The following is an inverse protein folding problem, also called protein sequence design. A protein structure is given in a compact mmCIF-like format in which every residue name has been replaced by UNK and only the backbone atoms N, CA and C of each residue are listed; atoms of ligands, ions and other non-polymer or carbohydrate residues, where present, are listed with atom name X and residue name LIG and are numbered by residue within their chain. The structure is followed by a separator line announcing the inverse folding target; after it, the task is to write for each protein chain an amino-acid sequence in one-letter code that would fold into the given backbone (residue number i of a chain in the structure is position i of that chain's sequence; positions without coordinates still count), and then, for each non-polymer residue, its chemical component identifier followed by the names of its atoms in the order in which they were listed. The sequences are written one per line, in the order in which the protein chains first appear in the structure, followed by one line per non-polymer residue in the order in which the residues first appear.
data_IF_087757042016
#
_entry.id   IF_087757042016
#
_cell.length_a   1.000
_cell.length_b   1.000
_cell.length_c   1.000
_cell.angle_alpha   90.00
_cell.angle_beta   90.00
_cell.angle_gamma   90.00
#
_symmetry.space_group_name_H-M   'P 1'
#
loop_
_entity.id
_entity.type
_entity.pdbx_description
1 polymer ?
#
# COMPACT_ATOMS: atom_id res chain seq x y z
N UNK A 1 -13.63 -4.61 -16.91
CA UNK A 1 -12.86 -4.05 -15.77
C UNK A 1 -12.71 -4.96 -14.69
N UNK A 2 -13.22 -5.19 -13.93
CA UNK A 2 -14.00 -6.54 -12.87
C UNK A 2 -13.32 -7.53 -13.34
N UNK A 3 -13.68 -8.32 -14.76
CA UNK A 3 -13.41 -9.65 -15.35
C UNK A 3 -11.54 -9.72 -15.12
N UNK A 4 -10.91 -8.77 -15.75
CA UNK A 4 -9.53 -8.44 -16.00
C UNK A 4 -8.98 -8.57 -14.55
N UNK A 5 -9.70 -7.96 -13.35
CA UNK A 5 -9.34 -8.44 -12.15
C UNK A 5 -9.20 -9.70 -11.90
N UNK A 6 -10.25 -10.08 -11.89
CA UNK A 6 -10.58 -11.63 -11.39
C UNK A 6 -9.60 -13.02 -12.17
N UNK A 7 -9.23 -12.19 -13.55
CA UNK A 7 -8.50 -12.95 -14.34
C UNK A 7 -6.95 -13.09 -14.10
N UNK A 8 -6.59 -12.16 -13.03
CA UNK A 8 -5.65 -11.63 -12.33
C UNK A 8 -5.44 -13.35 -11.78
N UNK A 9 -6.14 -13.26 -10.62
CA UNK A 9 -5.63 -14.66 -9.58
C UNK A 9 -6.17 -16.07 -10.59
N UNK A 10 -6.99 -16.09 -11.82
CA UNK A 10 -6.96 -17.51 -12.18
C UNK A 10 -6.65 -17.51 -13.67
N UNK A 11 -6.26 -16.82 -14.26
CA UNK A 11 -6.05 -16.78 -15.33
C UNK A 11 -4.31 -15.75 -15.30
N UNK A 12 -3.44 -15.45 -14.37
CA UNK A 12 -2.53 -14.89 -14.61
C UNK A 12 -1.87 -14.47 -15.83
N UNK A 13 -1.51 -15.87 -16.60
CA UNK A 13 -0.41 -15.74 -18.02
C UNK A 13 -1.53 -14.92 -19.06
N UNK A 14 -2.83 -14.95 -19.06
CA UNK A 14 -3.44 -14.24 -20.23
C UNK A 14 -3.76 -12.37 -19.75
N UNK A 15 -3.87 -12.58 -18.64
CA UNK A 15 -3.31 -11.39 -18.22
C UNK A 15 -2.00 -9.97 -18.31
N UNK A 16 -0.86 -10.87 -18.12
CA UNK A 16 0.45 -10.21 -18.64
C UNK A 16 0.66 -10.62 -19.92
N UNK A 17 0.12 -11.27 -20.38
CA UNK A 17 0.48 -11.29 -21.68
C UNK A 17 -0.38 -10.09 -22.78
N UNK A 18 -1.45 -9.93 -22.40
CA UNK A 18 -2.35 -8.33 -22.36
C UNK A 18 -1.49 -7.61 -22.32
N UNK A 19 -0.59 -7.12 -20.99
CA UNK A 19 0.10 -5.72 -20.60
C UNK A 19 1.31 -6.54 -21.88
N UNK A 20 2.00 -7.13 -22.27
CA UNK A 20 2.98 -6.99 -22.99
C UNK A 20 2.49 -6.19 -24.77
N UNK A 21 1.29 -6.92 -24.99
CA UNK A 21 0.69 -6.25 -26.39
C UNK A 21 0.39 -4.66 -26.06
N UNK A 22 -0.26 -4.34 -24.87
CA UNK A 22 -0.73 -3.03 -24.63
C UNK A 22 -0.56 -2.93 -23.46
N UNK A 23 0.19 -2.12 -22.76
CA UNK A 23 1.15 -1.87 -21.19
C UNK A 23 0.52 -0.74 -20.86
N UNK A 24 -0.69 -0.59 -19.51
CA UNK A 24 -1.84 -0.31 -19.10
C UNK A 24 -1.51 0.19 -17.73
N UNK A 25 -0.42 0.98 -16.87
CA UNK A 25 -0.58 0.83 -15.54
C UNK A 25 -1.42 1.88 -14.73
N UNK A 26 -2.51 2.76 -15.16
CA UNK A 26 -3.20 4.02 -14.96
C UNK A 26 -4.08 3.13 -14.12
N UNK A 27 -4.67 2.39 -14.61
CA UNK A 27 -5.68 1.82 -13.82
C UNK A 27 -5.55 0.84 -12.79
N UNK A 28 -4.30 0.41 -12.96
CA UNK A 28 -4.08 -0.87 -11.42
C UNK A 28 -3.20 0.26 -10.50
N UNK A 29 -2.74 1.18 -10.64
CA UNK A 29 -2.25 2.28 -9.82
C UNK A 29 -3.60 2.96 -9.15
N UNK A 30 -4.35 3.48 -10.07
CA UNK A 30 -5.38 4.34 -9.33
C UNK A 30 -6.43 2.99 -8.42
N UNK A 31 -6.65 1.81 -8.55
CA UNK A 31 -7.16 0.59 -7.66
C UNK A 31 -6.03 0.63 -7.16
N UNK A 32 -5.08 0.28 -6.85
CA UNK A 32 -4.04 0.11 -5.81
C UNK A 32 -4.04 1.71 -5.06
N UNK A 33 -4.33 2.60 -4.75
CA UNK A 33 -4.44 3.40 -4.39
C UNK A 33 -5.57 4.09 -3.39
N UNK A 34 -6.80 3.39 -4.54
CA UNK A 34 -8.25 3.82 -3.90
C UNK A 34 -8.10 2.98 -2.73
N UNK A 35 -7.81 1.34 -2.94
CA UNK A 35 -7.75 0.24 -1.90
C UNK A 35 -7.25 0.86 -0.51
N UNK A 36 -6.14 0.68 -1.02
CA UNK A 36 -4.82 1.48 0.20
C UNK A 36 -5.76 1.98 1.02
N UNK A 37 -6.40 3.61 0.23
CA UNK A 37 -7.19 4.58 0.85
C UNK A 37 -8.52 4.49 1.54
N UNK A 38 -9.08 3.34 1.21
CA UNK A 38 -10.44 2.23 2.04
C UNK A 38 -9.70 1.58 3.35
N UNK A 39 -8.81 0.85 3.13
CA UNK A 39 -8.50 0.13 4.26
C UNK A 39 -8.05 0.71 5.38
N UNK A 40 -6.95 2.02 4.96
CA UNK A 40 -6.16 2.94 5.89
C UNK A 40 -7.46 4.37 6.73
N UNK A 41 -8.41 4.73 5.96
CA UNK A 41 -9.58 5.36 6.50
C UNK A 41 -10.56 4.25 7.44
N UNK A 42 -10.53 2.68 7.42
CA UNK A 42 -11.27 1.99 8.20
C UNK A 42 -10.62 1.83 9.43
N UNK A 43 -9.28 1.70 9.24
CA UNK A 43 -8.45 1.44 10.07
C UNK A 43 -7.82 2.57 11.08
N UNK A 44 -7.77 3.93 10.62
CA UNK A 44 -7.34 4.93 10.93
C UNK A 44 -7.81 5.19 12.62
N UNK A 45 -9.15 5.63 12.77
CA UNK A 45 -9.73 5.90 14.29
C UNK A 45 -10.11 4.28 14.98
N UNK A 46 -9.40 3.58 14.84
CA UNK A 46 -10.27 2.35 15.19
C UNK A 46 -8.81 1.73 15.69
N UNK A 47 -7.56 1.74 15.00
CA UNK A 47 -6.35 1.22 15.08
C UNK A 47 -5.56 1.41 15.15
N UNK A 48 -4.98 2.98 13.97
CA UNK A 48 -3.99 3.17 13.81
C UNK A 48 -4.04 4.70 14.90
N UNK A 49 -4.62 5.43 15.17
CA UNK A 49 -4.48 6.02 15.89
C UNK A 49 -4.13 5.84 17.60
N UNK A 50 -5.37 4.92 18.15
CA UNK A 50 -5.04 4.46 19.33
C UNK A 50 -3.83 3.77 19.75
N UNK A 51 -3.44 3.08 19.01
CA UNK A 51 -1.60 2.75 18.41
C UNK A 51 -0.84 3.63 18.72
N UNK A 52 -0.86 4.83 17.71
CA UNK A 52 -0.63 5.70 17.47
C UNK A 52 0.07 6.57 19.30
N UNK A 53 -0.97 6.80 19.56
CA UNK A 53 -1.08 7.46 20.89
C UNK A 53 -0.22 6.57 22.07
N UNK A 54 -0.51 5.09 22.59
CA UNK A 54 0.08 4.53 22.88
C UNK A 54 1.29 4.11 23.01
N UNK A 55 2.12 3.75 21.46
CA UNK A 55 3.38 4.06 21.38
C UNK A 55 3.92 5.53 21.86
N UNK A 56 3.31 6.76 21.87
CA UNK A 56 4.52 7.85 21.52
C UNK A 56 4.07 8.19 23.37
N UNK A 57 3.16 7.40 24.02
CA UNK A 57 3.32 7.28 25.77
C UNK A 57 3.76 6.61 26.32
N UNK A 58 4.38 5.36 24.97
CA UNK A 58 5.43 4.33 25.95
C UNK A 58 6.98 4.57 25.76
N UNK A 59 6.84 5.72 25.34
CA UNK A 59 8.35 6.20 24.65
C UNK A 59 9.11 6.80 26.17
N UNK A 60 10.04 6.32 26.47
CA UNK A 60 10.47 6.55 27.55
C UNK A 60 11.64 7.72 26.98
N UNK A 61 12.51 7.58 26.02
CA UNK A 61 13.24 8.98 25.37
C UNK A 61 12.31 10.48 25.30
N UNK A 62 11.41 10.54 25.49
CA UNK A 62 10.53 11.53 25.42
C UNK A 62 9.81 12.26 26.51
N UNK A 63 10.30 13.74 26.88
CA UNK A 63 9.65 14.58 28.10
C UNK A 63 7.68 14.15 28.11
N UNK A 64 7.62 14.61 29.34
CA UNK A 64 5.96 14.20 29.31
C UNK A 64 5.51 15.48 28.48
N UNK A 65 6.05 16.31 28.15
CA UNK A 65 5.19 17.70 27.73
C UNK A 65 5.78 17.28 26.34
N UNK A 66 7.12 16.51 25.62
CA UNK A 66 6.96 16.02 24.60
C UNK A 66 6.11 15.31 24.04
N UNK A 67 5.84 14.40 24.41
CA UNK A 67 4.50 12.79 24.94
C UNK A 67 3.31 13.64 24.46
N UNK A 68 3.05 14.63 25.48
CA UNK A 68 1.34 15.41 25.12
C UNK A 68 1.37 16.32 23.87
N UNK A 69 2.65 16.77 23.78
CA UNK A 69 2.42 17.66 21.77
C UNK A 69 2.59 16.62 20.99
N UNK A 70 2.90 15.44 21.02
CA UNK A 70 3.02 14.39 19.77
C UNK A 70 1.85 13.70 19.89
N UNK A 71 1.08 13.59 21.07
CA UNK A 71 -0.73 12.73 20.72
C UNK A 71 -1.33 13.92 20.87
N UNK A 72 -1.46 14.99 20.78
CA UNK A 72 -2.09 16.43 20.38
C UNK A 72 -2.16 16.18 18.96
N UNK A 73 -1.13 15.63 18.41
CA UNK A 73 -0.96 15.88 16.50
C UNK A 73 -1.64 14.77 16.22
N UNK A 74 -1.97 13.80 16.89
CA UNK A 74 -3.12 12.66 16.70
C UNK A 74 -4.38 12.87 16.68
N UNK A 75 -4.80 13.95 17.57
CA UNK A 75 -6.39 14.27 17.70
C UNK A 75 -7.12 15.47 16.52
N UNK A 76 -8.16 15.25 16.58
CA UNK A 76 -8.70 16.36 15.68
C UNK A 76 -8.74 15.90 14.05
N UNK A 77 -8.97 16.53 12.84
CA UNK A 77 -8.74 16.66 11.80
C UNK A 77 -8.07 16.18 11.23
N UNK A 78 -6.69 16.82 11.70
CA UNK A 78 -5.23 16.58 11.05
C UNK A 78 -4.89 15.28 10.77
N UNK A 79 -4.91 14.22 11.36
CA UNK A 79 -4.81 12.95 10.51
C UNK A 79 -5.56 12.10 9.70
N UNK A 80 -6.68 12.75 9.73
CA UNK A 80 -7.52 12.39 8.56
C UNK A 80 -7.42 13.23 6.77
N UNK A 81 -6.56 14.46 6.93
CA UNK A 81 -5.98 15.02 5.88
C UNK A 81 -4.67 14.35 5.73
N UNK A 82 -3.69 14.41 6.94
CA UNK A 82 -2.31 13.87 6.21
C UNK A 82 -2.30 12.82 6.16
N UNK A 83 -2.70 11.51 6.87
CA UNK A 83 -2.41 10.47 6.80
C UNK A 83 -2.59 9.57 5.44
N UNK A 84 -4.39 10.23 4.55
CA UNK A 84 -4.44 9.52 3.22
C UNK A 84 -3.38 10.01 2.27
N UNK A 85 -3.18 11.37 2.30
CA UNK A 85 -1.90 12.17 1.80
C UNK A 85 -0.58 11.27 1.76
N UNK A 86 -0.50 11.21 2.91
CA UNK A 86 0.95 10.06 3.20
C UNK A 86 0.77 8.21 2.64
N UNK A 87 -0.28 8.14 2.68
CA UNK A 87 -0.42 6.81 2.01
C UNK A 87 -0.39 6.83 0.72
N UNK A 88 -1.12 7.55 -0.10
CA UNK A 88 -1.49 8.05 -1.16
C UNK A 88 0.02 8.17 -2.14
N UNK A 89 0.74 9.39 -1.36
CA UNK A 89 2.08 9.87 -1.71
C UNK A 89 3.07 8.38 -1.80
N UNK A 90 3.22 7.97 -0.72
CA UNK A 90 4.51 6.25 -0.61
C UNK A 90 4.16 5.41 -1.01
N UNK A 91 2.87 5.07 -1.42
CA UNK A 91 1.86 3.86 -2.15
C UNK A 91 2.49 4.22 -3.69
N UNK A 92 2.47 5.59 -4.25
CA UNK A 92 2.50 6.44 -5.87
C UNK A 92 3.85 6.48 -5.99
N UNK A 93 4.74 6.45 -4.63
CA UNK A 93 6.53 6.62 -5.04
C UNK A 93 6.94 5.15 -5.46
N UNK A 94 6.08 4.29 -4.00
CA UNK A 94 6.76 2.76 -3.65
C UNK A 94 6.87 1.92 -5.41
N UNK A 95 4.93 1.84 -5.61
CA UNK A 95 5.33 1.35 -7.32
C UNK A 95 6.18 2.22 -7.93
N UNK A 96 6.58 3.21 -8.67
CA UNK A 96 8.10 3.84 -9.30
C UNK A 96 8.95 3.05 -8.89
N UNK A 97 9.36 3.69 -8.05
CA UNK A 97 10.60 2.44 -7.27
C UNK A 97 11.00 1.29 -7.63
N UNK A 98 9.49 0.52 -7.06
CA UNK A 98 9.92 -0.80 -7.47
C UNK A 98 10.07 -1.14 -8.94
N UNK A 99 9.22 -0.47 -9.94
CA UNK A 99 9.57 -0.35 -11.60
C UNK A 99 11.04 -0.03 -11.81
N UNK A 100 11.41 1.57 -11.30
CA UNK A 100 12.97 1.57 -11.62
C UNK A 100 13.82 0.40 -11.40
N UNK A 101 14.12 -0.16 -10.02
CA UNK A 101 14.82 -1.45 -9.60
C UNK A 101 14.72 -2.40 -10.45
N UNK A 102 13.70 -2.75 -11.17
CA UNK A 102 13.19 -3.74 -11.69
C UNK A 102 14.22 -3.40 -13.17
N UNK A 103 13.13 -2.03 -13.69
CA UNK A 103 13.81 -2.10 -14.92
C UNK A 103 15.26 -1.99 -15.23
N UNK A 104 15.93 -1.06 -14.10
CA UNK A 104 17.45 -1.21 -14.09
C UNK A 104 18.05 -2.77 -14.13
N UNK A 105 17.72 -3.72 -13.36
CA UNK A 105 17.91 -4.68 -12.77
C UNK A 105 18.16 -5.51 -14.46
N UNK A 106 16.86 -5.10 -15.39
CA UNK A 106 16.65 -5.61 -16.32
C UNK A 106 17.39 -5.52 -17.89
N UNK A 107 17.87 -3.91 -17.58
CA UNK A 107 18.62 -3.46 -18.86
C UNK A 107 20.03 -3.90 -18.55
N UNK A 108 20.27 -4.33 -16.89
CA UNK A 108 21.87 -5.03 -16.75
C UNK A 108 21.98 -5.79 -17.08
N UNK A 109 21.05 -6.86 -17.53
CA UNK A 109 20.91 -7.91 -18.13
C UNK A 109 20.86 -7.94 -19.19
N UNK A 110 20.65 -6.88 -20.19
CA UNK A 110 21.04 -6.58 -21.74
C UNK A 110 19.49 -6.77 -22.42
N UNK A 111 18.00 -6.71 -21.50
CA UNK A 111 16.46 -6.39 -21.91
C UNK A 111 16.33 -5.53 -22.88
N UNK A 112 15.57 -5.14 -23.61
CA UNK A 112 15.64 -4.11 -24.42
C UNK A 112 13.99 -3.77 -23.87
N UNK A 113 13.41 -3.97 -22.87
CA UNK A 113 11.98 -3.54 -22.64
C UNK A 113 12.12 -2.25 -22.25
N UNK A 114 11.14 -1.53 -22.30
CA UNK A 114 10.54 -0.34 -21.59
C UNK A 114 9.97 0.00 -20.68
N UNK A 115 10.35 0.88 -20.18
CA UNK A 115 10.13 1.08 -18.31
C UNK A 115 8.57 1.09 -18.20
N UNK A 116 7.51 1.71 -19.17
CA UNK A 116 6.01 1.94 -19.18
C UNK A 116 5.68 0.24 -19.15
N UNK A 117 6.37 -0.68 -19.61
CA UNK A 117 6.15 -2.33 -19.53
C UNK A 117 6.25 -2.52 -18.47
N UNK A 118 7.40 -2.50 -17.68
CA UNK A 118 7.71 -2.71 -16.47
C UNK A 118 7.18 -2.33 -15.76
N UNK A 119 6.54 -0.80 -15.34
CA UNK A 119 5.84 -0.42 -14.59
C UNK A 119 4.43 -0.79 -14.76
N UNK A 120 3.33 -1.39 -15.98
CA UNK A 120 2.65 -2.15 -15.80
C UNK A 120 2.71 -3.40 -15.05
N UNK A 121 3.54 -4.09 -15.47
CA UNK A 121 3.18 -4.94 -14.64
C UNK A 121 3.57 -5.20 -13.14
N UNK A 122 4.36 -4.32 -12.45
CA UNK A 122 4.67 -4.16 -11.25
C UNK A 122 3.53 -3.76 -10.47
N UNK A 123 2.41 -2.69 -11.45
CA UNK A 123 1.36 -2.25 -10.84
C UNK A 123 0.28 -3.35 -10.73
N UNK A 124 0.10 -4.15 -11.69
CA UNK A 124 -0.63 -5.50 -11.56
C UNK A 124 -0.48 -6.36 -10.22
N UNK A 125 1.02 -6.51 -9.88
CA UNK A 125 1.31 -7.18 -8.74
C UNK A 125 1.00 -6.54 -7.51
N UNK A 126 0.67 -5.33 -7.73
CA UNK A 126 0.21 -4.69 -6.08
C UNK A 126 -1.26 -5.31 -6.06
N UNK A 127 -2.23 -5.21 -7.13
CA UNK A 127 -3.22 -5.85 -7.26
C UNK A 127 -3.48 -7.25 -6.36
N UNK A 128 -2.79 -7.99 -6.45
CA UNK A 128 -2.53 -9.23 -5.58
C UNK A 128 -2.50 -9.26 -4.31
N UNK A 129 -2.11 -8.45 -3.41
CA UNK A 129 -2.01 -7.94 -2.53
C UNK A 129 -3.24 -7.55 -1.95
N UNK A 130 -4.37 -7.37 -2.36
CA UNK A 130 -5.88 -7.12 -2.29
C UNK A 130 -6.66 -7.61 -1.13
N UNK A 131 -6.45 -9.61 -1.63
CA UNK A 131 -6.68 -9.82 -0.05
C UNK A 131 -6.09 -9.91 1.18
N UNK A 132 -4.89 -10.21 0.85
CA UNK A 132 -3.85 -9.59 1.98
C UNK A 132 -4.14 -8.23 2.65
N UNK A 133 -4.69 -7.90 2.36
CA UNK A 133 -4.89 -6.08 2.58
C UNK A 133 -6.29 -5.98 3.53
N UNK A 134 -7.51 -7.61 2.93
CA UNK A 134 -8.37 -7.74 3.48
C UNK A 134 -8.43 -8.26 4.50
N UNK A 135 -7.69 -9.54 4.31
CA UNK A 135 -7.49 -10.24 5.54
C UNK A 135 -6.79 -9.46 6.91
N UNK A 136 -5.86 -8.99 6.75
CA UNK A 136 -4.99 -8.17 7.43
C UNK A 136 -5.94 -7.11 8.35
N UNK A 137 -6.62 -6.15 7.46
CA UNK A 137 -7.37 -5.15 7.95
C UNK A 137 -8.35 -5.64 9.10
N UNK A 138 -9.43 -6.96 8.83
CA UNK A 138 -10.09 -7.70 9.70
C UNK A 138 -9.47 -7.78 10.71
N UNK A 139 -8.08 -8.53 10.67
CA UNK A 139 -7.60 -9.12 12.11
C UNK A 139 -6.71 -7.89 12.87
N UNK A 140 -6.69 -6.51 11.79
CA UNK A 140 -6.03 -5.66 12.57
C UNK A 140 -7.17 -4.37 13.85
N UNK A 141 -8.62 -4.92 12.84
CA UNK A 141 -9.95 -4.77 14.09
C UNK A 141 -9.83 -5.16 14.63
N UNK A 142 -9.64 -7.10 14.70
CA UNK A 142 -9.68 -7.78 15.82
C UNK A 142 -8.93 -7.54 17.10
N UNK A 143 -7.98 -7.38 16.27
CA UNK A 143 -7.04 -7.25 17.43
C UNK A 143 -6.51 -5.84 18.22
N UNK A 144 -7.00 -5.11 17.66
CA UNK A 144 -6.89 -3.32 17.93
C UNK A 144 -5.34 -2.88 18.00
N UNK A 145 -4.45 -3.62 16.96
CA UNK A 145 -3.18 -3.59 16.63
C UNK A 145 -2.73 -4.00 14.69
N UNK A 146 -1.97 -2.74 14.82
CA UNK A 146 -1.15 -2.86 13.09
C UNK A 146 -0.46 -3.95 13.15
N UNK A 147 0.11 -4.53 14.44
CA UNK A 147 1.41 -5.67 14.69
C UNK A 147 0.51 -7.23 14.43
N UNK A 148 -0.23 -7.43 13.20
CA UNK A 148 -0.81 -8.96 12.65
C UNK A 148 0.27 -9.36 11.79
N UNK A 149 0.66 -10.56 11.95
CA UNK A 149 1.44 -11.52 11.14
C UNK A 149 0.41 -12.88 10.52
N UNK A 150 0.52 -12.71 9.18
CA UNK A 150 -0.01 -13.99 8.73
C UNK A 150 0.98 -14.34 7.86
N UNK A 151 1.27 -16.05 7.40
CA UNK A 151 2.31 -16.75 6.78
C UNK A 151 1.93 -16.09 5.07
N UNK A 152 0.96 -15.78 4.76
CA UNK A 152 1.37 -14.91 3.22
C UNK A 152 2.01 -13.89 3.97
N UNK A 153 2.50 -13.42 4.14
CA UNK A 153 3.72 -12.16 4.35
C UNK A 153 4.32 -12.38 5.92
#
# INVERSE_FOLDING_TARGET
MMKKILDLYFSPKEVFKQLDEKPNWVIPVVLTLVVSLIFTMILLPKVILPEGSKKILAMERLTEEQKEAAVAGLEGLRPYITTPIAVIVSTFFLIFIKAGIFFLFFSLLGSRTVFKKILAVVSYSFLIGIPESIVKSILMLMKGSTKVFTSLA
#
